data_IF_143936697719
#
_entry.id   IF_143936697719
#
_cell.length_a   1.000
_cell.length_b   1.000
_cell.length_c   1.000
_cell.angle_alpha   90.00
_cell.angle_beta   90.00
_cell.angle_gamma   90.00
#
_symmetry.space_group_name_H-M   'P 1'
#
loop_
_entity.id
_entity.type
_entity.pdbx_description
1 polymer ?
#
# COMPACT_ATOMS: atom_id res chain seq x y z
N UNK A 1 -23.36 -2.86 -39.67
CA UNK A 1 -23.84 -2.15 -38.33
C UNK A 1 -22.72 -2.27 -37.29
N UNK A 2 -21.54 -1.80 -37.41
CA UNK A 2 -20.44 -2.31 -35.43
C UNK A 2 -21.18 -1.79 -34.84
N UNK A 3 -20.90 -2.97 -33.90
CA UNK A 3 -21.18 -2.76 -32.24
C UNK A 3 -20.25 -2.52 -31.55
N UNK A 4 -19.19 -1.00 -31.33
CA UNK A 4 -18.66 -0.60 -30.76
C UNK A 4 -18.86 -0.78 -29.21
N UNK A 5 -18.28 -1.82 -28.66
CA UNK A 5 -18.18 -2.15 -27.08
C UNK A 5 -17.22 -1.30 -26.61
N UNK A 6 -17.87 0.38 -26.18
CA UNK A 6 -16.99 1.26 -25.81
C UNK A 6 -16.82 0.87 -23.91
N UNK A 7 -16.19 0.20 -23.68
CA UNK A 7 -15.66 -0.22 -22.26
C UNK A 7 -15.51 1.24 -22.32
N UNK A 8 -16.93 1.90 -20.81
CA UNK A 8 -16.84 3.16 -20.28
C UNK A 8 -15.39 3.39 -19.44
N UNK A 9 -14.49 3.49 -19.49
CA UNK A 9 -13.31 4.03 -18.67
C UNK A 9 -13.52 5.42 -17.81
N UNK A 10 -13.99 5.54 -16.66
CA UNK A 10 -13.88 7.08 -15.99
C UNK A 10 -13.18 7.67 -16.69
N UNK A 11 -13.85 8.77 -16.85
CA UNK A 11 -13.39 10.45 -17.05
C UNK A 11 -12.33 10.70 -16.32
N UNK A 12 -11.41 11.53 -16.58
CA UNK A 12 -10.38 12.24 -15.33
C UNK A 12 -10.25 13.40 -15.37
N UNK A 13 -10.25 14.13 -14.12
CA UNK A 13 -10.27 15.93 -14.46
C UNK A 13 -9.10 16.06 -15.10
N UNK A 14 -8.63 17.16 -15.41
CA UNK A 14 -7.83 17.60 -16.11
C UNK A 14 -6.44 17.62 -15.53
N UNK A 15 -6.15 18.13 -14.36
CA UNK A 15 -5.42 17.74 -13.06
C UNK A 15 -5.16 16.23 -13.07
N UNK A 16 -5.38 15.24 -13.65
CA UNK A 16 -5.22 13.91 -13.29
C UNK A 16 -5.56 13.10 -11.75
N UNK A 17 -5.93 14.25 -11.15
CA UNK A 17 -6.01 14.32 -9.66
C UNK A 17 -7.24 13.52 -9.30
N UNK A 18 -8.32 13.28 -10.05
CA UNK A 18 -9.44 12.59 -10.02
C UNK A 18 -10.46 11.42 -10.96
N UNK A 19 -10.53 10.19 -10.82
CA UNK A 19 -11.95 10.02 -11.83
C UNK A 19 -13.31 10.29 -11.43
N UNK A 20 -14.03 10.57 -12.32
CA UNK A 20 -15.29 11.08 -12.40
C UNK A 20 -15.99 9.74 -12.83
N UNK A 21 -17.34 9.08 -11.77
CA UNK A 21 -17.74 7.77 -12.14
C UNK A 21 -19.51 8.41 -11.68
N UNK A 22 -20.00 8.24 -12.96
CA UNK A 22 -21.80 9.01 -12.30
C UNK A 22 -21.96 10.14 -11.57
N UNK A 23 -20.95 11.22 -11.98
CA UNK A 23 -20.95 12.04 -11.68
C UNK A 23 -20.41 12.50 -10.63
N UNK A 24 -19.92 11.50 -9.73
CA UNK A 24 -19.13 11.94 -8.46
C UNK A 24 -17.51 11.21 -8.82
N UNK A 25 -16.87 12.60 -8.20
CA UNK A 25 -15.27 12.38 -7.75
C UNK A 25 -14.54 11.68 -7.17
N UNK A 26 -13.76 10.45 -6.98
CA UNK A 26 -12.85 9.72 -6.43
C UNK A 26 -11.82 9.94 -6.71
N UNK A 27 -10.82 10.34 -5.88
CA UNK A 27 -9.26 10.28 -5.77
C UNK A 27 -8.84 9.60 -6.83
N UNK A 28 -8.20 9.72 -8.01
CA UNK A 28 -7.35 8.92 -9.17
C UNK A 28 -5.61 8.01 -7.86
N UNK A 29 -5.69 6.82 -8.60
CA UNK A 29 -4.42 6.34 -7.82
C UNK A 29 -3.15 7.27 -8.07
N UNK A 30 -2.50 7.27 -7.07
CA UNK A 30 -1.28 8.18 -7.64
C UNK A 30 -0.51 7.34 -8.85
N UNK A 31 -0.48 8.71 -9.85
CA UNK A 31 0.76 8.10 -11.19
C UNK A 31 1.94 7.80 -10.94
N UNK A 32 2.98 8.12 -9.41
CA UNK A 32 4.23 7.80 -9.52
C UNK A 32 4.46 6.96 -8.75
N UNK A 33 3.32 6.02 -8.33
CA UNK A 33 3.64 4.53 -8.28
C UNK A 33 3.73 3.34 -9.60
N UNK A 34 5.35 2.74 -9.20
CA UNK A 34 5.93 1.87 -10.22
C UNK A 34 4.80 0.89 -10.72
N UNK A 35 4.54 0.63 -11.96
CA UNK A 35 3.47 0.15 -12.23
C UNK A 35 3.54 -1.45 -11.92
N UNK A 36 4.38 -2.37 -11.40
CA UNK A 36 4.69 -3.26 -10.88
C UNK A 36 4.30 -3.60 -9.66
N UNK A 37 4.64 -2.54 -8.72
CA UNK A 37 3.97 -2.61 -7.29
C UNK A 37 2.58 -1.97 -7.07
N UNK A 38 2.44 -1.21 -8.32
CA UNK A 38 1.16 -0.55 -8.33
C UNK A 38 -0.43 -2.08 -8.91
N UNK A 39 0.10 -2.55 -10.09
CA UNK A 39 -0.49 -4.07 -10.38
C UNK A 39 -1.02 -4.86 -8.75
N UNK A 40 -0.17 -4.75 -7.83
CA UNK A 40 0.14 -5.75 -7.03
C UNK A 40 -1.02 -5.30 -6.26
N UNK A 41 -0.85 -4.07 -5.78
CA UNK A 41 -1.87 -3.30 -4.74
C UNK A 41 -3.39 -3.34 -5.42
N UNK A 42 -3.59 -3.39 -6.70
CA UNK A 42 -5.00 -3.18 -7.06
C UNK A 42 -5.05 -4.77 -7.43
N UNK A 43 -4.30 -5.94 -7.61
CA UNK A 43 -4.64 -6.76 -7.18
C UNK A 43 -4.81 -7.50 -5.79
N UNK A 44 -4.26 -6.94 -4.69
CA UNK A 44 -4.60 -7.02 -3.48
C UNK A 44 -6.05 -6.05 -3.18
N UNK A 45 -6.49 -5.08 -3.17
CA UNK A 45 -7.67 -4.32 -3.41
C UNK A 45 -8.38 -5.31 -4.06
N UNK A 46 -8.76 -5.86 -5.46
CA UNK A 46 -9.87 -6.96 -6.02
C UNK A 46 -9.80 -7.73 -4.80
N UNK A 47 -9.13 -8.44 -4.42
CA UNK A 47 -8.89 -9.82 -3.22
C UNK A 47 -9.60 -9.11 -2.19
N UNK A 48 -9.63 -7.91 -1.64
CA UNK A 48 -9.84 -7.66 -0.18
C UNK A 48 -11.30 -6.95 -0.52
N UNK A 49 -11.38 -6.57 -1.59
CA UNK A 49 -13.30 -6.62 -1.81
C UNK A 49 -13.75 -7.65 -2.16
N UNK A 50 -13.35 -8.55 -2.41
CA UNK A 50 -14.09 -10.28 -2.72
C UNK A 50 -14.15 -10.93 -1.44
N UNK A 51 -12.99 -10.54 -0.21
CA UNK A 51 -13.14 -10.89 1.41
C UNK A 51 -14.28 -10.12 2.00
N UNK A 52 -14.77 -8.84 1.86
CA UNK A 52 -15.81 -8.09 2.23
C UNK A 52 -17.14 -8.34 1.87
N UNK A 53 -16.96 -8.99 0.64
CA UNK A 53 -18.31 -9.49 0.32
C UNK A 53 -18.62 -11.10 1.13
N UNK A 54 -17.35 -11.31 1.65
CA UNK A 54 -17.78 -13.17 2.09
C UNK A 54 -17.97 -12.80 3.38
N UNK A 55 -16.97 -12.07 3.94
CA UNK A 55 -16.43 -12.42 5.49
C UNK A 55 -17.52 -10.58 6.13
N UNK A 56 -17.69 -9.97 5.27
CA UNK A 56 -17.94 -8.66 6.12
C UNK A 56 -16.80 -7.49 6.54
N UNK A 57 -17.32 -7.00 7.30
CA UNK A 57 -16.46 -5.83 8.09
C UNK A 57 -15.53 -6.13 8.42
N UNK A 58 -15.18 -7.43 8.81
CA UNK A 58 -13.71 -7.66 9.54
C UNK A 58 -12.89 -7.86 7.81
N UNK A 59 -12.80 -7.95 6.81
CA UNK A 59 -11.89 -7.38 5.47
C UNK A 59 -11.56 -6.27 4.79
N UNK A 60 -12.56 -4.92 5.66
CA UNK A 60 -12.79 -3.79 5.18
C UNK A 60 -11.54 -2.92 5.65
N UNK A 61 -10.63 -3.44 6.39
CA UNK A 61 -9.44 -2.70 6.68
C UNK A 61 -7.99 -3.37 5.81
N UNK A 62 -8.05 -4.55 5.04
CA UNK A 62 -7.50 -4.37 3.87
C UNK A 62 -8.19 -3.99 2.41
N UNK A 63 -9.45 -3.47 2.57
CA UNK A 63 -9.72 -2.44 1.16
C UNK A 63 -9.05 -1.20 2.23
N UNK A 64 -9.31 -0.58 3.09
CA UNK A 64 -8.58 0.83 3.36
C UNK A 64 -6.80 1.03 3.64
N UNK A 65 -6.44 -0.14 3.77
CA UNK A 65 -4.99 -0.39 3.27
C UNK A 65 -4.22 -0.38 1.84
N UNK A 66 -5.01 -1.16 1.18
CA UNK A 66 -4.49 -0.94 -0.30
C UNK A 66 -5.21 0.02 -1.10
N UNK A 67 -6.09 0.71 -0.60
CA UNK A 67 -6.40 2.32 -1.10
C UNK A 67 -6.01 3.39 -0.48
N UNK A 68 -5.37 3.13 0.59
CA UNK A 68 -4.06 4.29 1.27
C UNK A 68 -2.68 4.07 0.48
N UNK A 69 -2.85 2.82 0.02
CA UNK A 69 -1.33 2.34 -0.29
C UNK A 69 -1.31 3.04 -2.03
N UNK A 70 -2.11 2.96 -2.74
CA UNK A 70 -2.80 3.78 -4.10
C UNK A 70 -2.79 5.03 -3.90
N UNK A 71 -2.71 5.62 -3.09
CA UNK A 71 -3.16 7.38 -2.65
C UNK A 71 -4.77 7.59 -2.92
N UNK A 72 -5.80 6.79 -2.73
CA UNK A 72 -7.06 7.00 -3.50
C UNK A 72 -7.88 7.49 -1.95
N UNK A 73 -7.00 7.03 -0.97
CA UNK A 73 -7.59 7.67 0.51
C UNK A 73 -6.20 7.62 0.97
N UNK A 74 -7.10 8.59 2.10
CA UNK A 74 -5.68 9.03 3.48
C UNK A 74 -5.01 10.74 2.76
N UNK A 75 -4.07 11.48 2.79
CA UNK A 75 -3.65 12.04 2.25
C UNK A 75 -3.37 12.37 1.11
N UNK A 76 -3.87 13.00 0.44
CA UNK A 76 -3.97 13.40 -1.23
C UNK A 76 -2.38 13.39 -1.67
N UNK A 77 -2.01 12.67 -2.85
CA UNK A 77 -0.56 12.28 -3.08
C UNK A 77 -0.11 13.75 -4.13
N UNK A 78 -0.94 14.61 -4.06
CA UNK A 78 -0.22 16.16 -4.62
C UNK A 78 0.09 17.13 -3.76
N UNK A 79 -0.47 16.93 -2.08
CA UNK A 79 -0.21 18.25 -1.10
C UNK A 79 1.08 17.63 -0.30
N UNK A 80 1.88 18.71 0.34
CA UNK A 80 2.71 18.64 0.86
C UNK A 80 2.78 17.26 1.89
N UNK A 81 3.85 16.46 2.11
CA UNK A 81 3.75 15.25 3.04
C UNK A 81 4.00 15.48 4.35
N UNK A 82 3.67 15.16 5.51
CA UNK A 82 3.97 15.47 6.93
C UNK A 82 4.60 14.33 7.06
N UNK A 83 5.32 14.21 8.37
CA UNK A 83 5.44 12.96 8.92
C UNK A 83 4.73 11.44 9.36
N UNK A 84 3.11 11.90 9.81
CA UNK A 84 1.93 10.98 9.53
C UNK A 84 1.45 10.69 8.44
N UNK A 85 1.15 11.39 7.25
CA UNK A 85 0.95 11.07 5.96
C UNK A 85 2.06 9.45 5.53
N UNK A 86 3.36 10.06 5.65
CA UNK A 86 4.53 9.17 5.42
C UNK A 86 4.47 7.73 5.49
N UNK A 87 3.61 8.04 7.15
CA UNK A 87 4.14 6.62 8.41
C UNK A 87 2.31 6.08 7.61
N UNK A 88 1.77 6.79 7.42
CA UNK A 88 0.18 5.97 7.06
C UNK A 88 0.40 5.43 6.14
N UNK A 89 0.79 6.14 4.89
CA UNK A 89 1.10 5.51 3.55
C UNK A 89 1.98 4.17 3.45
N UNK A 90 3.16 4.25 3.95
CA UNK A 90 4.37 3.24 4.44
C UNK A 90 3.70 1.91 4.84
N UNK A 91 2.79 2.11 6.32
CA UNK A 91 2.32 0.83 6.38
C UNK A 91 1.28 -0.21 5.80
N UNK A 92 0.63 0.72 5.01
CA UNK A 92 -0.67 0.60 4.37
C UNK A 92 -0.09 -0.46 3.36
N UNK A 93 1.02 0.87 3.14
CA UNK A 93 1.76 -0.19 2.15
C UNK A 93 2.52 -1.70 2.14
N UNK A 94 3.06 -2.14 3.19
CA UNK A 94 4.18 -2.68 3.85
C UNK A 94 2.84 -4.29 3.94
N UNK A 95 1.55 -3.90 4.29
CA UNK A 95 0.81 -5.05 4.73
C UNK A 95 0.11 -5.09 3.51
N UNK A 96 -0.44 -4.04 2.25
CA UNK A 96 -0.89 -4.25 1.19
C UNK A 96 -0.03 -5.52 0.68
N UNK A 97 1.24 -4.83 0.00
CA UNK A 97 2.01 -6.23 -0.39
C UNK A 97 2.44 -7.36 0.14
N UNK A 98 2.34 -7.31 1.02
CA UNK A 98 2.59 -8.60 1.71
C UNK A 98 0.94 -9.63 1.63
N UNK A 99 0.18 -8.97 2.06
CA UNK A 99 -1.21 -9.73 2.09
C UNK A 99 -1.09 -10.08 0.45
N UNK A 100 -0.86 -9.31 -0.80
CA UNK A 100 -0.88 -9.86 -2.22
C UNK A 100 0.06 -11.07 -2.64
N UNK A 101 1.63 -10.72 -1.81
CA UNK A 101 2.59 -11.74 -2.09
C UNK A 101 2.76 -12.99 -1.44
N UNK A 102 2.12 -12.89 -0.41
CA UNK A 102 1.71 -14.27 0.26
C UNK A 102 2.11 -15.32 -0.23
N UNK A 103 2.94 -16.47 0.44
CA UNK A 103 3.95 -16.17 1.56
C UNK A 103 5.38 -15.16 1.54
N UNK A 104 5.42 -14.47 0.00
CA UNK A 104 6.78 -14.01 -0.49
C UNK A 104 7.07 -12.70 0.48
N UNK A 105 8.08 -12.04 0.02
CA UNK A 105 8.73 -11.22 1.01
C UNK A 105 8.67 -9.56 0.20
N UNK A 106 8.72 -8.64 0.93
CA UNK A 106 9.05 -7.43 0.39
C UNK A 106 10.37 -6.66 0.70
N UNK A 107 11.17 -5.55 0.22
CA UNK A 107 12.29 -4.62 0.90
C UNK A 107 11.63 -3.46 1.35
N UNK A 108 12.08 -2.78 2.60
CA UNK A 108 11.65 -1.02 2.54
C UNK A 108 11.55 -0.22 1.56
N UNK A 109 12.82 -0.89 0.15
CA UNK A 109 12.31 0.02 -0.65
C UNK A 109 10.94 0.18 -1.83
N UNK A 110 10.37 -1.13 -1.38
CA UNK A 110 9.17 -1.40 -2.24
C UNK A 110 7.69 -0.18 -1.39
N UNK A 111 7.74 -0.09 -0.28
CA UNK A 111 7.14 0.42 0.45
C UNK A 111 7.49 1.94 -0.01
N UNK A 112 8.70 2.33 0.34
CA UNK A 112 9.14 3.98 0.24
C UNK A 112 8.98 4.41 -1.80
N UNK A 113 9.37 3.50 -2.46
CA UNK A 113 8.74 3.76 -3.91
C UNK A 113 7.03 3.89 -3.84
N UNK A 114 6.61 3.34 -3.29
CA UNK A 114 5.05 3.45 -3.47
C UNK A 114 4.91 4.74 -3.01
N UNK A 115 5.41 5.06 -1.50
CA UNK A 115 4.29 6.35 -0.65
C UNK A 115 5.35 7.79 -1.28
N UNK A 116 6.53 7.46 -1.61
CA UNK A 116 7.27 8.40 -2.01
C UNK A 116 7.69 9.23 -3.27
N UNK A 117 6.84 8.32 -4.63
CA UNK A 117 7.13 8.65 -5.86
C UNK A 117 8.48 8.80 -6.12
N UNK A 118 9.09 10.31 -7.03
CA UNK A 118 10.37 10.09 -7.48
C UNK A 118 11.69 10.68 -5.99
N UNK A 119 11.06 11.37 -4.92
CA UNK A 119 11.76 11.81 -3.66
C UNK A 119 11.21 10.04 -2.56
N UNK A 120 11.57 9.37 -3.38
CA UNK A 120 11.30 7.85 -2.22
C UNK A 120 12.43 7.50 -1.51
N UNK A 121 13.83 7.84 -1.61
CA UNK A 121 14.75 7.19 -0.99
C UNK A 121 14.93 8.82 0.10
N UNK A 122 14.14 9.48 -0.22
CA UNK A 122 14.19 10.42 1.51
C UNK A 122 13.26 9.35 2.40
N UNK A 123 12.21 8.83 1.81
CA UNK A 123 11.65 7.72 2.73
C UNK A 123 12.01 6.27 3.15
N UNK A 124 13.38 6.49 2.74
CA UNK A 124 13.89 4.83 3.43
C UNK A 124 13.76 4.60 5.13
N UNK A 125 14.17 5.54 5.57
CA UNK A 125 14.40 5.58 7.10
C UNK A 125 12.98 5.71 8.05
N UNK A 126 11.94 6.65 7.33
CA UNK A 126 10.81 6.38 7.78
C UNK A 126 10.38 4.57 7.72
N UNK A 127 10.32 3.91 6.33
CA UNK A 127 10.02 3.00 5.81
C UNK A 127 10.87 2.01 7.12
N UNK A 128 12.06 2.15 7.33
CA UNK A 128 12.57 0.99 8.14
C UNK A 128 12.18 1.21 9.55
N UNK A 129 11.78 2.63 10.16
CA UNK A 129 10.85 3.16 11.09
C UNK A 129 9.80 2.35 11.84
N UNK A 130 8.90 2.56 10.48
CA UNK A 130 7.47 2.06 10.01
C UNK A 130 7.94 0.63 10.32
N UNK A 131 8.59 -0.24 9.42
CA UNK A 131 8.67 -1.70 9.49
C UNK A 131 9.12 -2.58 10.68
N UNK A 132 9.87 -1.10 11.81
CA UNK A 132 10.11 -2.15 13.25
C UNK A 132 8.82 -1.69 13.98
N UNK A 133 7.87 -0.75 13.78
CA UNK A 133 6.41 -0.78 14.36
C UNK A 133 5.73 -2.13 13.94
N UNK A 134 5.20 -2.40 13.02
CA UNK A 134 5.37 -3.80 12.35
C UNK A 134 5.68 -4.74 13.18
N UNK A 135 6.93 -4.82 13.06
CA UNK A 135 7.41 -5.41 13.41
C UNK A 135 7.43 -6.30 15.06
N UNK A 136 7.28 -5.18 15.91
CA UNK A 136 6.63 -5.16 17.38
C UNK A 136 5.37 -5.77 17.69
N UNK A 137 4.38 -5.19 16.62
CA UNK A 137 2.99 -5.46 16.78
C UNK A 137 2.73 -6.67 15.85
N UNK A 138 3.67 -7.69 15.70
CA UNK A 138 4.05 -9.20 15.01
C UNK A 138 2.79 -8.81 13.50
N UNK A 139 2.97 -7.68 13.06
CA UNK A 139 2.16 -7.61 12.23
C UNK A 139 3.47 -8.20 10.38
N UNK A 140 4.31 -8.58 11.34
CA UNK A 140 5.49 -8.84 10.06
C UNK A 140 7.00 -8.94 10.74
N UNK A 141 7.57 -10.15 10.18
CA UNK A 141 9.03 -10.46 10.84
C UNK A 141 9.73 -9.96 9.85
N UNK A 142 11.09 -9.44 10.11
CA UNK A 142 11.79 -8.68 9.76
C UNK A 142 13.29 -10.07 9.45
N UNK A 143 13.94 -10.03 8.30
CA UNK A 143 14.75 -11.22 7.87
C UNK A 143 15.75 -10.98 7.44
N UNK A 144 17.30 -10.95 7.90
CA UNK A 144 18.49 -11.08 7.02
C UNK A 144 18.88 -12.62 6.48
N UNK A 145 19.22 -12.35 5.21
CA UNK A 145 19.52 -13.32 4.66
C UNK A 145 19.11 -14.83 4.99
N UNK A 146 17.27 -14.71 5.66
CA UNK A 146 16.76 -15.67 5.77
C UNK A 146 15.96 -16.34 6.83
N UNK A 147 17.01 -15.72 7.83
CA UNK A 147 17.01 -15.57 9.37
C UNK A 147 16.14 -13.95 10.40
N UNK A 148 15.27 -14.57 10.78
CA UNK A 148 14.52 -13.52 11.50
C UNK A 148 15.92 -12.93 12.18
N UNK A 149 15.60 -11.08 12.20
CA UNK A 149 16.64 -10.03 12.69
C UNK A 149 15.99 -9.12 13.19
N UNK A 150 16.25 -8.89 14.19
CA UNK A 150 15.49 -7.15 15.30
C UNK A 150 15.54 -6.13 13.78
N UNK A 151 14.62 -5.24 13.47
CA UNK A 151 14.81 -4.41 12.75
C UNK A 151 16.03 -2.82 13.58
N UNK A 152 15.84 -2.74 14.77
CA UNK A 152 15.99 -1.66 15.36
C UNK A 152 17.87 -1.99 15.06
N UNK A 153 18.26 -2.64 14.86
CA UNK A 153 19.99 -3.10 15.00
C UNK A 153 20.59 -4.14 13.95
N UNK A 154 19.20 -4.25 12.78
CA UNK A 154 20.25 -4.73 11.86
C UNK A 154 20.42 -3.76 10.88
N UNK A 155 21.63 -3.91 10.09
CA UNK A 155 21.91 -3.07 9.02
C UNK A 155 22.22 -3.81 8.06
N UNK A 156 21.62 -2.65 6.71
CA UNK A 156 22.26 -3.36 5.14
C UNK A 156 20.76 -3.72 4.59
N UNK A 157 20.49 -4.79 3.83
CA UNK A 157 19.31 -5.06 3.37
C UNK A 157 19.07 -6.06 4.06
N UNK A 158 17.48 -5.36 4.15
CA UNK A 158 16.93 -6.40 4.87
C UNK A 158 15.29 -6.73 3.58
N UNK A 159 14.68 -8.08 4.01
CA UNK A 159 13.23 -8.40 3.91
C UNK A 159 12.36 -9.10 4.90
N UNK A 160 11.23 -7.94 4.44
CA UNK A 160 9.72 -7.68 5.68
C UNK A 160 9.21 -8.98 5.07
N UNK A 161 8.78 -10.09 6.04
CA UNK A 161 7.69 -11.07 5.74
C UNK A 161 6.39 -10.89 6.40
N UNK A 162 5.40 -11.32 6.14
CA UNK A 162 4.38 -11.88 6.63
C UNK A 162 4.74 -12.42 8.03
N UNK A 163 3.69 -11.79 8.85
CA UNK A 163 3.96 -11.98 10.90
C UNK A 163 2.56 -12.15 10.93
N UNK A 164 2.41 -13.22 12.33
CA UNK A 164 0.96 -13.42 12.93
C UNK A 164 -0.13 -12.55 12.54
N UNK A 165 -0.01 -11.41 13.04
CA UNK A 165 -0.70 -10.07 12.81
C UNK A 165 -1.18 -9.79 11.49
N UNK A 166 -0.30 -10.38 10.24
CA UNK A 166 -0.89 -9.35 9.24
C UNK A 166 -1.93 -10.01 8.63
N UNK A 167 -3.36 -10.44 9.33
CA UNK A 167 -4.44 -10.28 8.44
C UNK A 167 -5.61 -9.22 9.47
N UNK A 168 -4.81 -9.08 10.77
CA UNK A 168 -5.76 -8.53 11.58
C UNK A 168 -5.26 -6.55 11.26
N UNK A 169 -6.24 -5.76 12.00
CA UNK A 169 -5.98 -4.06 11.78
C UNK A 169 -4.97 -4.21 12.44
N UNK A 170 -3.99 -3.39 11.29
CA UNK A 170 -2.89 -2.19 11.76
C UNK A 170 -3.32 -1.73 12.87
N UNK A 171 -1.88 -1.39 13.55
CA UNK A 171 -2.06 -0.37 14.69
C UNK A 171 -2.34 1.17 14.16
N UNK A 172 -2.89 1.92 15.03
CA UNK A 172 -2.64 3.59 14.60
C UNK A 172 -1.79 3.93 15.58
N UNK A 173 -1.12 5.39 14.76
CA UNK A 173 -0.62 6.39 15.41
C UNK A 173 -1.24 7.17 15.45
#
# INVERSE_FOLDING_TARGET
MDTDGSSGGAERTPDGRYVVVNGRRWRATDPTIPEPLQKQLVAELMRARRLVKSDGDSARHRVQDAKVALGERGHPWWEPRDEYADRERLAATICALLRERNPSTICPSDAARVAGGDSWRDLMDAARSVAAELERSEHVVITQKGEPVDMETARGPIRIAPGPNLEHPRPSW
#
